data_IF_558267049468
#
_entry.id   IF_558267049468
#
_cell.length_a   1.000
_cell.length_b   1.000
_cell.length_c   1.000
_cell.angle_alpha   90.00
_cell.angle_beta   90.00
_cell.angle_gamma   90.00
#
_symmetry.space_group_name_H-M   'P 1'
#
loop_
_entity.id
_entity.type
_entity.pdbx_description
1 polymer ?
#
# COMPACT_ATOMS: atom_id res chain seq x y z
N UNK A 1 21.39 -6.18 5.97
CA UNK A 1 21.43 -5.78 4.88
C UNK A 1 19.32 -5.48 5.26
N UNK A 2 19.13 -4.54 4.36
CA UNK A 2 17.84 -4.14 4.14
C UNK A 2 17.07 -4.94 3.45
N UNK A 3 15.97 -5.33 3.87
CA UNK A 3 14.70 -5.93 3.13
C UNK A 3 13.60 -5.11 2.70
N UNK A 4 13.09 -5.18 1.14
CA UNK A 4 12.27 -4.50 0.67
C UNK A 4 11.31 -4.72 0.02
N UNK A 5 10.27 -4.64 -0.29
CA UNK A 5 9.25 -4.76 -0.58
C UNK A 5 8.21 -4.39 -1.67
N UNK A 6 8.25 -4.59 -2.47
CA UNK A 6 7.16 -4.00 -3.75
C UNK A 6 6.00 -4.72 -4.31
N UNK A 7 4.97 -3.69 -3.95
CA UNK A 7 3.71 -4.33 -4.21
C UNK A 7 2.91 -3.90 -5.39
N UNK A 8 2.12 -3.77 -5.78
CA UNK A 8 0.73 -3.03 -6.18
C UNK A 8 -0.15 -3.68 -5.36
N UNK A 9 -1.27 -2.39 -4.96
CA UNK A 9 -2.27 -2.45 -4.28
C UNK A 9 -3.25 -3.64 -4.08
N UNK A 10 -3.47 -3.84 -5.55
CA UNK A 10 -4.19 -4.93 -5.93
C UNK A 10 -3.65 -6.65 -5.38
N UNK A 11 -2.51 -6.82 -5.46
CA UNK A 11 -1.42 -7.50 -5.27
C UNK A 11 -1.68 -8.01 -3.78
N UNK A 12 -1.50 -6.76 -2.91
CA UNK A 12 -0.96 -6.41 -1.71
C UNK A 12 -2.29 -7.11 -0.80
N UNK A 13 -3.36 -6.35 -1.03
CA UNK A 13 -4.88 -6.96 -0.29
C UNK A 13 -5.40 -7.92 -1.02
N UNK A 14 -5.12 -8.58 -1.59
CA UNK A 14 -5.20 -10.49 -2.60
C UNK A 14 -4.42 -10.86 -1.28
N UNK A 15 -3.54 -10.65 -0.83
CA UNK A 15 -2.78 -11.65 -0.38
C UNK A 15 -3.20 -11.32 1.16
N UNK A 16 -3.77 -10.35 1.79
CA UNK A 16 -4.57 -10.45 3.54
C UNK A 16 -5.83 -11.15 2.85
N UNK A 17 -6.15 -10.92 2.37
CA UNK A 17 -7.75 -11.79 2.00
C UNK A 17 -7.82 -13.38 1.70
N UNK A 18 -6.26 -14.08 1.19
CA UNK A 18 -6.00 -15.41 0.84
C UNK A 18 -5.43 -15.51 2.33
N UNK A 19 -4.71 -14.88 2.69
CA UNK A 19 -4.19 -14.98 4.41
C UNK A 19 -5.40 -15.31 5.36
N UNK A 20 -6.46 -14.68 5.01
CA UNK A 20 -7.71 -14.39 5.82
C UNK A 20 -8.43 -15.92 5.78
N UNK A 21 -8.82 -16.26 4.83
CA UNK A 21 -9.97 -17.02 4.34
C UNK A 21 -9.56 -18.03 3.73
N UNK A 22 -8.39 -18.45 3.41
CA UNK A 22 -8.01 -19.52 3.23
C UNK A 22 -6.86 -20.33 4.19
N UNK A 23 -7.33 -19.99 5.30
CA UNK A 23 -6.12 -20.40 6.75
C UNK A 23 -6.45 -21.79 6.56
N UNK A 24 -5.28 -22.60 6.73
CA UNK A 24 -5.06 -24.15 7.04
C UNK A 24 -4.26 -24.82 5.62
N UNK A 25 -4.91 -23.99 4.24
CA UNK A 25 -4.54 -23.97 3.03
C UNK A 25 -3.03 -23.71 2.68
N UNK A 26 -1.91 -24.18 1.57
CA UNK A 26 -1.09 -23.94 1.34
C UNK A 26 -0.93 -22.55 0.53
N UNK A 27 -1.88 -22.06 0.56
CA UNK A 27 -1.95 -20.96 -0.70
C UNK A 27 -2.23 -19.83 0.65
N UNK A 28 -3.05 -20.14 1.37
CA UNK A 28 -3.19 -19.55 2.89
C UNK A 28 -2.08 -19.10 3.46
N UNK A 29 -1.39 -19.90 3.74
CA UNK A 29 0.19 -20.17 4.40
C UNK A 29 0.72 -19.10 3.62
N UNK A 30 1.23 -19.11 2.31
CA UNK A 30 2.18 -18.44 2.00
C UNK A 30 1.75 -17.00 1.42
N UNK A 31 0.25 -16.55 1.41
CA UNK A 31 -0.29 -15.29 1.97
C UNK A 31 0.41 -14.84 3.11
N UNK A 32 0.05 -15.79 4.38
CA UNK A 32 0.10 -15.11 5.33
C UNK A 32 1.78 -14.93 5.01
N UNK A 33 2.71 -15.57 4.95
CA UNK A 33 4.40 -15.34 4.66
C UNK A 33 4.32 -13.70 4.04
N UNK A 34 3.80 -14.20 3.07
CA UNK A 34 3.78 -12.08 2.09
C UNK A 34 3.19 -11.49 3.12
N UNK A 35 1.66 -12.05 3.62
CA UNK A 35 1.47 -10.17 4.90
C UNK A 35 3.06 -10.10 5.65
N UNK A 36 3.53 -10.95 6.20
CA UNK A 36 3.88 -11.04 7.62
C UNK A 36 5.67 -10.19 6.73
N UNK A 37 5.95 -10.39 5.52
CA UNK A 37 6.80 -9.54 4.86
C UNK A 37 6.74 -8.10 4.80
N UNK A 38 5.13 -7.69 4.30
CA UNK A 38 4.78 -6.70 4.19
C UNK A 38 4.81 -5.70 5.63
N UNK A 39 3.99 -6.11 6.37
CA UNK A 39 4.05 -5.48 7.79
C UNK A 39 5.47 -5.30 8.39
N UNK A 40 6.65 -6.38 8.06
CA UNK A 40 7.88 -5.91 8.66
C UNK A 40 8.75 -5.75 7.98
N UNK A 41 9.11 -5.93 6.72
CA UNK A 41 10.03 -5.08 5.79
C UNK A 41 10.57 -4.20 6.18
N UNK A 42 11.69 -3.19 5.57
CA UNK A 42 12.03 -1.88 5.81
C UNK A 42 11.74 -1.20 5.54
N UNK A 43 11.68 -1.22 3.88
CA UNK A 43 11.06 -0.63 2.86
C UNK A 43 9.87 -0.94 2.36
N UNK A 44 8.85 -0.55 2.25
CA UNK A 44 7.89 -1.19 1.14
C UNK A 44 7.02 0.04 0.67
N UNK A 45 7.05 -0.62 -1.11
CA UNK A 45 6.39 0.65 -1.89
C UNK A 45 5.02 -0.14 -2.42
N UNK A 46 4.11 0.43 -1.97
CA UNK A 46 2.66 0.20 -2.29
C UNK A 46 2.50 1.03 -3.65
N UNK A 47 1.93 0.03 -4.73
CA UNK A 47 1.68 1.28 -6.02
C UNK A 47 0.42 1.20 -6.27
N UNK A 48 0.22 2.13 -7.19
CA UNK A 48 -1.02 2.04 -7.70
C UNK A 48 -2.50 1.97 -6.57
N UNK A 49 -2.52 2.66 -5.61
CA UNK A 49 -3.27 2.47 -4.69
C UNK A 49 -4.49 3.34 -5.55
N UNK A 50 -5.94 2.93 -5.45
CA UNK A 50 -6.86 3.14 -6.19
C UNK A 50 -7.28 2.59 -6.83
N UNK A 51 -6.87 1.89 -7.50
CA UNK A 51 -7.20 0.75 -9.09
C UNK A 51 -7.97 -0.19 -8.35
N UNK A 52 -7.68 -0.62 -7.73
CA UNK A 52 -7.79 -1.87 -7.21
C UNK A 52 -9.81 -1.67 -6.97
N UNK A 53 -10.33 -2.85 -7.14
CA UNK A 53 -11.94 -3.16 -6.41
C UNK A 53 -11.67 -2.69 -5.16
N UNK A 54 -12.19 -1.61 -4.72
CA UNK A 54 -12.30 -1.14 -3.00
C UNK A 54 -13.40 -1.64 -2.50
N UNK A 55 -13.05 -2.56 -1.43
CA UNK A 55 -14.75 -3.66 -0.65
C UNK A 55 -14.19 -2.59 1.11
N UNK A 56 -15.05 -3.51 1.68
CA UNK A 56 -14.72 -2.97 3.00
C UNK A 56 -13.55 -3.91 3.73
N UNK A 57 -13.19 -4.86 3.01
CA UNK A 57 -11.89 -5.90 2.90
C UNK A 57 -10.75 -5.60 2.80
N UNK A 58 -11.05 -4.37 1.76
CA UNK A 58 -9.57 -3.86 0.79
C UNK A 58 -8.99 -2.62 2.01
N UNK A 59 -10.23 -2.25 2.29
CA UNK A 59 -9.94 -0.70 3.19
C UNK A 59 -9.61 -1.26 4.67
N UNK A 60 -10.08 -2.44 5.44
CA UNK A 60 -9.17 -3.10 6.31
C UNK A 60 -7.73 -3.15 6.10
N UNK A 61 -7.76 -3.98 5.15
CA UNK A 61 -6.56 -4.29 4.52
C UNK A 61 -5.15 -2.99 4.72
N UNK A 62 -5.98 -2.05 4.24
CA UNK A 62 -4.78 -0.65 4.23
C UNK A 62 -4.98 -0.23 5.10
N UNK A 63 -5.79 -0.01 6.21
CA UNK A 63 -5.78 0.69 7.78
C UNK A 63 -4.49 -0.26 7.92
N UNK A 64 -4.65 -1.86 8.01
CA UNK A 64 -3.87 -2.31 9.42
C UNK A 64 -2.70 -2.62 8.70
N UNK A 65 -2.39 -2.25 7.15
CA UNK A 65 -0.93 -2.20 6.49
C UNK A 65 -0.18 -0.69 6.89
N UNK A 66 -0.54 0.32 6.81
CA UNK A 66 -0.28 1.64 7.29
C UNK A 66 -0.37 1.72 8.56
N UNK A 67 -0.88 1.37 9.31
CA UNK A 67 -1.16 1.42 11.03
C UNK A 67 -0.22 0.71 11.60
N UNK A 68 0.20 -0.76 11.16
CA UNK A 68 1.16 -1.97 11.47
C UNK A 68 2.81 -1.04 10.95
N UNK A 69 2.70 -0.65 10.11
CA UNK A 69 3.97 -0.05 9.66
C UNK A 69 4.41 0.92 10.33
N UNK A 70 3.48 1.96 10.46
CA UNK A 70 3.68 3.50 11.51
C UNK A 70 4.16 3.19 12.90
N UNK A 71 3.33 2.24 13.53
CA UNK A 71 3.69 1.63 14.61
C UNK A 71 4.89 1.04 15.00
N UNK A 72 5.67 0.60 14.13
CA UNK A 72 7.15 -0.24 13.81
C UNK A 72 8.02 0.87 13.49
N UNK A 73 7.47 1.61 13.23
CA UNK A 73 8.37 2.58 12.46
C UNK A 73 8.99 2.18 11.70
N UNK A 74 8.39 1.60 10.66
CA UNK A 74 8.87 0.88 9.47
C UNK A 74 8.59 2.59 8.15
N UNK A 75 9.24 3.09 6.88
CA UNK A 75 9.21 3.24 5.65
C UNK A 75 8.40 2.78 5.05
N UNK A 76 7.50 3.62 4.30
CA UNK A 76 6.58 2.95 3.45
C UNK A 76 6.41 4.44 2.51
N UNK A 77 6.25 3.39 0.89
CA UNK A 77 5.95 4.39 -0.13
C UNK A 77 4.71 4.33 -0.60
N UNK A 78 3.86 5.20 -0.61
CA UNK A 78 2.70 4.87 -1.52
C UNK A 78 2.43 5.24 -2.61
N UNK A 79 2.46 4.86 -3.95
CA UNK A 79 2.01 5.88 -5.51
C UNK A 79 0.32 5.53 -5.82
N UNK A 80 -0.27 6.67 -5.85
CA UNK A 80 -1.26 6.69 -6.29
C UNK A 80 -1.91 7.77 -7.43
N UNK A 81 -2.00 7.28 -8.56
CA UNK A 81 -2.73 7.93 -9.28
C UNK A 81 -4.16 8.75 -9.31
N UNK A 82 -4.75 8.85 -8.05
CA UNK A 82 -6.18 9.29 -7.44
C UNK A 82 -5.58 10.76 -6.53
N UNK A 83 -6.31 11.93 -7.10
CA UNK A 83 -6.61 12.70 -6.46
C UNK A 83 -6.71 12.57 -4.69
N UNK A 84 -6.56 13.77 -3.89
CA UNK A 84 -7.14 13.55 -2.63
C UNK A 84 -8.44 13.29 -2.41
N UNK A 85 -9.45 13.73 -3.21
CA UNK A 85 -10.48 13.92 -3.70
C UNK A 85 -11.44 12.44 -3.99
N UNK A 86 -11.05 11.61 -5.06
CA UNK A 86 -11.03 10.48 -5.58
C UNK A 86 -10.46 9.61 -4.00
N UNK A 87 -9.56 9.65 -3.69
CA UNK A 87 -9.20 8.80 -2.26
C UNK A 87 -9.80 8.79 -1.08
N UNK A 88 -10.58 10.10 -1.18
CA UNK A 88 -11.70 10.32 -0.34
C UNK A 88 -13.04 9.84 -0.59
N UNK A 89 -13.13 9.38 -1.63
CA UNK A 89 -14.95 8.76 -2.16
C UNK A 89 -13.91 7.07 -1.75
N UNK A 90 -13.06 6.91 -2.01
CA UNK A 90 -12.83 5.44 -1.95
C UNK A 90 -12.59 4.93 -0.57
N UNK A 91 -12.04 5.90 -0.13
CA UNK A 91 -11.17 5.03 1.51
C UNK A 91 -11.75 5.65 3.13
N UNK A 92 -11.77 5.27 3.83
CA UNK A 92 -13.20 6.19 5.27
C UNK A 92 -11.42 7.47 5.29
N UNK A 93 -12.49 8.37 5.61
CA UNK A 93 -12.03 9.46 6.62
C UNK A 93 -10.61 9.27 7.82
N UNK A 94 -10.96 8.19 8.21
CA UNK A 94 -10.08 7.83 9.16
C UNK A 94 -8.02 7.42 8.83
N UNK A 95 -8.15 6.41 7.00
CA UNK A 95 -7.28 6.15 6.79
C UNK A 95 -6.69 7.35 6.36
N UNK A 96 -6.93 7.79 5.40
CA UNK A 96 -6.74 9.07 4.56
C UNK A 96 -6.56 10.18 5.52
N UNK A 97 -6.94 10.78 6.97
CA UNK A 97 -5.93 11.20 8.05
C UNK A 97 -5.00 11.24 8.42
N UNK A 98 -5.05 9.53 8.39
CA UNK A 98 -3.44 9.05 8.95
C UNK A 98 -2.35 9.39 7.96
N UNK A 99 -2.60 9.15 6.58
CA UNK A 99 -2.32 8.98 5.45
C UNK A 99 -1.12 10.75 5.42
N UNK A 100 -1.79 11.70 5.83
CA UNK A 100 -1.96 12.88 5.57
C UNK A 100 -1.25 13.22 6.45
N UNK A 101 -1.30 13.26 7.95
CA UNK A 101 -0.81 13.24 8.90
C UNK A 101 0.64 12.32 9.30
N UNK A 102 0.63 11.75 8.54
CA UNK A 102 2.18 11.03 9.13
C UNK A 102 2.84 10.59 7.54
N UNK A 103 2.80 11.05 6.65
CA UNK A 103 3.17 10.54 4.80
C UNK A 103 3.48 12.53 4.50
N UNK A 104 4.77 12.27 3.80
CA UNK A 104 4.70 13.46 2.84
C UNK A 104 4.15 13.23 1.81
N UNK A 105 3.52 14.21 1.45
CA UNK A 105 3.06 13.82 0.08
C UNK A 105 4.13 14.68 -1.25
N UNK A 106 4.20 13.85 -2.02
CA UNK A 106 4.95 14.66 -3.43
C UNK A 106 4.32 14.42 -4.49
N UNK A 107 3.73 15.79 -5.04
CA UNK A 107 2.93 16.21 -6.21
C UNK A 107 3.64 15.44 -7.30
N UNK A 108 3.14 14.58 -8.55
CA UNK A 108 3.76 14.47 -9.86
C UNK A 108 2.76 14.92 -10.67
N UNK A 109 2.16 15.93 -10.76
CA UNK A 109 0.90 16.36 -11.33
C UNK A 109 1.67 16.25 -13.03
N UNK A 110 0.11 15.48 -13.78
CA UNK A 110 0.09 14.84 -15.08
C UNK A 110 1.26 13.93 -15.82
N UNK A 111 2.34 13.42 -14.76
CA UNK A 111 2.90 13.00 -15.37
C UNK A 111 3.37 11.55 -14.40
N UNK A 112 4.17 10.48 -14.56
CA UNK A 112 4.03 9.28 -13.63
C UNK A 112 5.52 9.34 -12.85
N UNK A 113 5.98 8.46 -12.33
CA UNK A 113 7.66 8.78 -11.76
C UNK A 113 8.60 8.38 -12.84
N UNK A 114 8.11 7.46 -13.96
CA UNK A 114 9.66 6.99 -14.37
C UNK A 114 9.49 8.19 -15.94
N UNK A 115 8.50 9.12 -16.10
CA UNK A 115 8.67 10.18 -16.71
C UNK A 115 9.21 11.30 -16.35
N UNK A 116 9.61 11.55 -15.03
CA UNK A 116 10.05 12.52 -14.60
C UNK A 116 11.50 12.40 -14.23
N UNK A 117 11.75 11.02 -14.13
CA UNK A 117 12.69 10.17 -13.47
C UNK A 117 13.88 10.57 -15.05
N UNK A 118 12.87 9.90 -16.19
CA UNK A 118 13.32 10.57 -17.45
C UNK A 118 14.32 11.78 -17.77
N UNK A 119 13.36 12.86 -17.42
CA UNK A 119 13.19 14.32 -17.87
C UNK A 119 14.37 14.58 -16.98
N UNK A 120 14.90 14.10 -15.79
CA UNK A 120 15.73 14.84 -14.78
C UNK A 120 17.03 13.94 -14.89
N UNK A 121 17.03 12.71 -16.13
CA UNK A 121 18.26 11.92 -16.43
C UNK A 121 18.88 12.87 -18.20
N UNK A 122 17.60 13.78 -18.49
CA UNK A 122 18.45 14.13 -20.17
C UNK A 122 18.69 15.74 -19.47
#
# INVERSE_FOLDING_TARGET
GYAVAYETAASAFDAFECAKFQRGSADGEAAAQRVEQYLGCDLMILDDLGTEMITAYSTSALYTLINTRLTRAKATIISTNCSNEELQKKYTPQILSRIEGEYQTLPFVGRDIRQIKKEREA
#
